data_IF_968590031653
#
_entry.id   IF_968590031653
#
_cell.length_a   1.000
_cell.length_b   1.000
_cell.length_c   1.000
_cell.angle_alpha   90.00
_cell.angle_beta   90.00
_cell.angle_gamma   90.00
#
_symmetry.space_group_name_H-M   'P 1'
#
loop_
_entity.id
_entity.type
_entity.pdbx_description
1 polymer ?
#
# COMPACT_ATOMS: atom_id res chain seq x y z
N UNK A 1 14.94 -18.10 6.30
CA UNK A 1 13.75 -16.95 5.84
C UNK A 1 13.49 -16.13 6.24
N UNK A 2 13.19 -16.09 7.76
CA UNK A 2 12.86 -15.39 8.62
C UNK A 2 13.89 -13.92 8.92
N UNK A 3 15.03 -14.61 8.63
CA UNK A 3 16.32 -13.36 8.46
C UNK A 3 15.71 -12.23 6.91
N UNK A 4 15.33 -12.44 6.00
CA UNK A 4 14.99 -11.86 5.11
C UNK A 4 13.95 -11.16 5.15
N UNK A 5 12.58 -12.06 6.19
CA UNK A 5 11.48 -11.46 6.13
C UNK A 5 11.44 -9.95 7.17
N UNK A 6 12.51 -10.48 8.30
CA UNK A 6 12.74 -9.13 8.83
C UNK A 6 12.99 -7.97 8.25
N UNK A 7 14.12 -8.30 7.31
CA UNK A 7 15.07 -7.63 6.50
C UNK A 7 14.01 -6.47 5.60
N UNK A 8 12.66 -7.21 5.28
CA UNK A 8 11.97 -6.67 4.67
C UNK A 8 10.84 -5.62 4.96
N UNK A 9 10.88 -5.88 6.50
CA UNK A 9 9.72 -5.74 6.93
C UNK A 9 10.56 -4.31 8.06
N UNK A 10 11.92 -4.53 8.55
CA UNK A 10 12.28 -3.03 8.89
C UNK A 10 12.67 -3.72 10.80
N UNK A 11 12.45 -4.93 10.99
CA UNK A 11 12.75 -5.37 12.33
C UNK A 11 13.68 -5.77 12.17
N UNK A 12 14.72 -4.48 12.86
CA UNK A 12 16.32 -5.02 13.36
C UNK A 12 16.64 -6.12 14.34
N UNK A 13 15.52 -6.01 15.28
CA UNK A 13 15.71 -6.78 16.70
C UNK A 13 15.39 -8.34 16.14
N UNK A 14 14.08 -8.98 15.16
CA UNK A 14 14.81 -10.14 14.62
C UNK A 14 15.69 -10.34 13.94
N UNK A 15 15.86 -9.50 12.99
CA UNK A 15 17.17 -9.92 11.87
C UNK A 15 18.34 -9.88 12.88
N UNK A 16 18.70 -8.99 13.98
CA UNK A 16 19.93 -9.46 14.65
C UNK A 16 19.79 -10.47 15.16
N UNK A 17 18.81 -11.26 15.96
CA UNK A 17 18.54 -12.54 16.53
C UNK A 17 18.81 -13.64 15.44
N UNK A 18 18.56 -13.40 14.31
CA UNK A 18 18.49 -14.69 13.30
C UNK A 18 20.03 -14.46 12.78
N UNK A 19 20.80 -13.66 12.64
CA UNK A 19 22.21 -13.15 12.89
C UNK A 19 22.94 -13.97 13.46
N UNK A 20 22.99 -13.60 14.83
CA UNK A 20 23.52 -14.15 15.86
C UNK A 20 23.46 -15.66 15.78
N UNK A 21 22.03 -16.04 15.89
CA UNK A 21 21.68 -17.65 15.93
C UNK A 21 22.80 -18.49 14.27
N UNK A 22 22.88 -18.01 13.18
CA UNK A 22 23.39 -18.40 12.21
C UNK A 22 25.01 -17.97 12.24
N UNK A 23 25.43 -17.22 13.47
CA UNK A 23 27.07 -17.11 13.80
C UNK A 23 27.80 -16.41 12.03
N UNK A 24 26.92 -15.42 11.89
CA UNK A 24 27.20 -14.60 11.19
C UNK A 24 27.50 -14.87 9.47
N UNK A 25 26.81 -16.49 9.16
CA UNK A 25 26.67 -16.94 8.06
C UNK A 25 26.64 -15.77 6.91
N UNK A 26 27.03 -16.04 5.79
CA UNK A 26 26.81 -14.99 4.36
C UNK A 26 25.74 -14.38 3.94
N UNK A 27 24.59 -15.27 4.10
CA UNK A 27 23.38 -14.74 3.77
C UNK A 27 22.43 -14.41 4.64
N UNK A 28 22.65 -14.67 6.13
CA UNK A 28 22.33 -13.85 7.31
C UNK A 28 22.82 -12.31 7.67
N UNK A 29 24.76 -12.30 7.31
CA UNK A 29 24.64 -10.79 7.16
C UNK A 29 24.46 -9.81 6.47
N UNK A 30 24.22 -10.75 4.76
CA UNK A 30 23.49 -9.23 3.88
C UNK A 30 22.06 -9.20 4.14
N UNK A 31 21.16 -10.12 5.20
CA UNK A 31 19.87 -9.97 5.70
C UNK A 31 19.68 -8.94 6.53
N UNK A 32 20.53 -9.44 7.75
CA UNK A 32 21.11 -8.50 8.84
C UNK A 32 21.41 -6.50 8.86
N UNK A 33 22.68 -6.35 7.55
CA UNK A 33 22.71 -5.44 6.71
C UNK A 33 21.58 -4.64 5.90
N UNK A 34 20.84 -5.04 5.59
CA UNK A 34 20.07 -4.92 4.96
C UNK A 34 18.51 -4.32 5.93
N UNK A 35 18.70 -5.01 7.33
CA UNK A 35 17.55 -4.59 8.10
C UNK A 35 17.92 -2.74 8.64
N UNK A 36 19.43 -3.09 9.00
CA UNK A 36 19.78 -1.94 9.58
C UNK A 36 19.99 -0.30 8.47
N UNK A 37 20.37 -1.07 7.36
CA UNK A 37 20.48 0.04 6.40
C UNK A 37 18.73 0.54 6.25
N UNK A 38 17.90 0.13 6.35
CA UNK A 38 16.54 0.17 6.22
C UNK A 38 15.86 1.44 7.62
N UNK A 39 16.58 1.09 8.64
CA UNK A 39 16.58 1.42 9.85
C UNK A 39 16.22 3.03 10.14
N UNK A 40 15.45 3.56 10.57
CA UNK A 40 15.22 4.83 10.48
C UNK A 40 16.51 5.26 11.89
N UNK A 41 16.98 4.57 12.76
CA UNK A 41 17.80 4.42 13.52
C UNK A 41 19.28 5.17 13.44
N UNK A 42 19.67 6.25 13.95
CA UNK A 42 21.35 6.32 13.39
C UNK A 42 22.37 5.31 13.77
N UNK A 43 21.62 4.84 15.43
CA UNK A 43 22.45 3.59 16.03
C UNK A 43 22.76 2.61 14.95
N UNK A 44 21.81 2.21 14.13
CA UNK A 44 22.00 0.64 13.50
C UNK A 44 22.39 1.20 11.64
N UNK A 45 22.50 2.63 11.21
CA UNK A 45 22.94 3.17 10.10
C UNK A 45 24.55 2.88 10.44
N UNK A 46 24.97 3.51 11.48
CA UNK A 46 26.19 3.32 12.15
C UNK A 46 26.99 1.74 11.98
N UNK A 47 25.97 1.01 12.53
CA UNK A 47 26.26 -0.48 12.41
C UNK A 47 26.14 -0.67 11.44
N UNK A 48 24.91 -0.69 10.97
CA UNK A 48 24.94 -0.88 9.12
C UNK A 48 26.50 -0.58 8.77
N UNK A 49 26.91 0.30 8.81
CA UNK A 49 28.40 0.83 8.06
C UNK A 49 29.67 0.00 8.72
N UNK A 50 29.76 -0.32 10.25
CA UNK A 50 30.55 -0.92 10.65
C UNK A 50 30.43 -2.79 10.36
N UNK A 51 29.25 -2.79 9.48
CA UNK A 51 29.39 -4.25 9.17
C UNK A 51 29.70 -4.61 8.27
N UNK A 52 29.13 -3.24 6.95
CA UNK A 52 29.83 -3.59 5.44
C UNK A 52 31.11 -3.37 5.77
N UNK A 53 32.03 -2.49 6.19
CA UNK A 53 33.04 -2.41 6.25
C UNK A 53 34.04 -3.66 6.71
N UNK A 54 33.51 -3.93 7.59
CA UNK A 54 33.94 -5.64 7.46
C UNK A 54 34.01 -6.52 6.99
N UNK A 55 32.61 -6.48 5.88
CA UNK A 55 32.44 -7.97 5.15
C UNK A 55 33.37 -7.21 3.95
N UNK A 56 33.69 -6.11 3.28
CA UNK A 56 34.52 -5.90 2.46
C UNK A 56 36.06 -5.84 2.76
N UNK A 57 36.13 -5.91 4.15
CA UNK A 57 38.00 -5.81 4.55
C UNK A 57 38.13 -7.67 4.33
N UNK A 58 37.00 -8.03 4.51
CA UNK A 58 37.32 -9.82 4.97
C UNK A 58 37.41 -10.77 4.00
N UNK A 59 36.46 -9.58 2.66
CA UNK A 59 36.74 -11.03 1.28
C UNK A 59 36.64 -9.67 -0.04
N UNK A 60 38.05 -9.43 -0.02
CA UNK A 60 38.62 -8.15 -1.15
C UNK A 60 38.27 -8.94 -2.98
N UNK A 61 38.34 -9.86 -2.66
CA UNK A 61 38.21 -10.89 -4.43
C UNK A 61 36.85 -11.28 -4.29
N UNK A 62 35.83 -11.39 -3.49
CA UNK A 62 34.52 -11.71 -3.57
C UNK A 62 33.60 -10.39 -4.27
N UNK A 63 34.03 -9.38 -4.55
CA UNK A 63 33.26 -7.90 -4.72
C UNK A 63 32.31 -8.00 -5.52
N UNK A 64 32.39 -9.04 -6.79
CA UNK A 64 31.25 -9.21 -7.64
C UNK A 64 30.02 -9.94 -6.53
N UNK A 65 29.81 -10.51 -5.70
CA UNK A 65 29.14 -11.14 -5.12
C UNK A 65 28.54 -9.92 -4.06
N UNK A 66 28.77 -9.25 -3.86
CA UNK A 66 28.49 -8.25 -2.72
C UNK A 66 27.58 -7.28 -3.21
N UNK A 67 27.35 -7.16 -4.70
CA UNK A 67 26.30 -6.06 -5.55
C UNK A 67 25.12 -5.59 -4.55
N UNK A 68 24.23 -6.91 -4.21
CA UNK A 68 23.07 -6.26 -3.48
C UNK A 68 23.69 -5.49 -2.48
N UNK A 69 24.30 -5.49 -1.49
CA UNK A 69 24.68 -5.30 0.04
C UNK A 69 25.31 -3.76 -0.65
N UNK A 70 25.92 -3.69 -1.51
CA UNK A 70 26.59 -2.11 -2.47
C UNK A 70 24.96 -1.24 -2.70
N UNK A 71 24.42 -1.88 -3.44
CA UNK A 71 23.31 -1.32 -3.20
C UNK A 71 22.24 -0.72 -2.44
N UNK A 72 22.64 -1.69 -1.88
CA UNK A 72 21.57 -1.04 -0.19
C UNK A 72 22.23 -0.31 0.69
N UNK A 73 23.46 -0.16 0.44
CA UNK A 73 24.43 0.88 1.58
C UNK A 73 24.71 1.71 0.61
N UNK A 74 24.59 2.23 -1.13
CA UNK A 74 24.21 3.19 -1.23
C UNK A 74 22.69 4.17 -1.30
N UNK A 75 21.98 3.53 -1.10
CA UNK A 75 20.62 3.40 -0.99
C UNK A 75 20.50 4.72 0.88
N UNK A 76 21.13 3.94 1.89
CA UNK A 76 20.82 4.05 2.86
C UNK A 76 22.12 5.47 2.99
N UNK A 77 23.00 5.73 2.18
CA UNK A 77 24.04 6.57 1.99
C UNK A 77 22.95 8.02 1.46
N UNK A 78 22.99 7.59 0.31
CA UNK A 78 21.86 8.88 -0.76
C UNK A 78 20.69 9.34 0.65
N UNK A 79 20.25 8.56 1.31
CA UNK A 79 19.24 8.90 2.48
C UNK A 79 19.50 9.81 3.45
N UNK A 80 20.91 9.46 3.93
CA UNK A 80 21.34 9.81 5.14
C UNK A 80 21.87 11.41 4.64
N UNK A 81 21.14 12.63 5.45
CA UNK A 81 21.58 14.05 5.57
C UNK A 81 22.99 14.27 5.50
N UNK A 82 23.69 13.83 6.25
CA UNK A 82 24.92 13.84 6.91
C UNK A 82 26.12 13.63 5.61
N UNK A 83 25.87 12.75 4.55
CA UNK A 83 26.37 12.41 3.67
C UNK A 83 26.06 13.47 2.61
N UNK A 84 27.57 14.20 1.88
CA UNK A 84 27.30 14.93 1.05
C UNK A 84 26.98 14.36 -0.24
N UNK A 85 25.53 14.95 -0.97
CA UNK A 85 25.17 13.81 -1.73
C UNK A 85 26.09 13.93 -3.43
N UNK A 86 26.73 14.54 -3.16
CA UNK A 86 27.34 14.21 -4.35
C UNK A 86 28.88 13.37 -4.35
N UNK A 87 28.71 13.32 -3.42
CA UNK A 87 29.49 11.99 -3.34
C UNK A 87 29.31 10.38 -3.68
N UNK A 88 27.62 10.41 -2.95
CA UNK A 88 26.99 9.71 -3.49
C UNK A 88 26.43 9.34 -4.78
N UNK A 89 26.88 10.19 -5.53
CA UNK A 89 26.21 10.41 -6.77
C UNK A 89 27.69 10.34 -8.07
N UNK A 90 28.71 10.57 -7.37
CA UNK A 90 29.73 10.55 -8.08
C UNK A 90 29.75 9.04 -8.01
N UNK A 91 28.81 7.99 -7.37
CA UNK A 91 29.68 6.63 -7.56
C UNK A 91 29.19 6.36 -8.44
N UNK A 92 27.90 6.93 -9.64
CA UNK A 92 27.53 6.30 -10.25
C UNK A 92 27.35 7.34 -11.95
N UNK A 93 28.84 7.93 -11.12
CA UNK A 93 29.28 9.22 -12.72
C UNK A 93 30.76 8.12 -12.69
N UNK A 94 30.73 7.74 -14.05
CA UNK A 94 32.44 7.70 -13.93
C UNK A 94 32.78 8.70 -14.67
N UNK A 95 34.05 9.14 -13.45
CA UNK A 95 34.67 10.54 -14.31
C UNK A 95 35.95 10.23 -14.41
N UNK A 96 36.40 9.57 -15.66
CA UNK A 96 37.88 9.63 -15.73
C UNK A 96 38.83 10.20 -15.24
N UNK A 97 38.24 11.46 -14.94
CA UNK A 97 39.31 13.08 -14.29
C UNK A 97 38.59 13.46 -13.24
N UNK A 98 38.99 13.07 -12.09
CA UNK A 98 38.95 13.54 -10.36
C UNK A 98 39.95 13.09 -9.58
N UNK A 99 40.86 14.05 -9.42
CA UNK A 99 41.88 13.75 -7.64
C UNK A 99 41.02 12.91 -7.18
N UNK A 100 41.90 12.20 -6.82
CA UNK A 100 41.06 10.97 -5.70
C UNK A 100 40.20 11.62 -4.65
N UNK A 101 38.91 11.79 -5.24
CA UNK A 101 37.98 11.50 -3.71
C UNK A 101 38.06 11.31 -2.63
N UNK A 102 38.40 11.43 -1.94
CA UNK A 102 37.87 10.76 -0.61
C UNK A 102 36.76 10.34 -0.45
N UNK A 103 36.42 9.91 -0.97
CA UNK A 103 35.19 9.15 -1.06
C UNK A 103 34.78 7.91 0.44
N UNK A 104 34.21 8.31 1.23
CA UNK A 104 33.98 7.22 2.62
C UNK A 104 34.47 5.30 2.35
N UNK A 105 34.35 5.06 0.80
CA UNK A 105 34.27 4.28 0.47
C UNK A 105 35.36 4.13 -0.69
N UNK A 106 36.13 2.73 -0.28
CA UNK A 106 37.32 2.61 -1.74
C UNK A 106 36.39 1.73 -2.85
N UNK A 107 35.67 2.57 -3.75
CA UNK A 107 34.95 1.44 -4.22
C UNK A 107 35.72 0.99 -5.47
N UNK A 108 35.79 -0.53 -5.42
CA UNK A 108 36.70 -1.19 -6.68
C UNK A 108 36.13 -0.92 -8.08
N UNK A 109 36.88 -0.33 -8.30
CA UNK A 109 36.82 -0.07 -10.38
C UNK A 109 35.70 -0.94 -11.17
N UNK A 110 35.42 -2.29 -10.78
CA UNK A 110 35.03 -3.75 -11.14
C UNK A 110 33.41 -3.10 -10.68
N UNK A 111 33.31 -2.86 -9.26
CA UNK A 111 31.88 -2.83 -8.74
C UNK A 111 31.60 -1.65 -9.44
N UNK A 112 31.88 -0.17 -9.54
CA UNK A 112 31.46 0.48 -9.73
C UNK A 112 31.08 1.02 -11.27
N UNK A 113 31.83 0.01 -12.27
CA UNK A 113 30.98 -0.43 -13.38
C UNK A 113 30.20 -0.87 -13.52
N UNK A 114 29.82 -1.74 -12.78
CA UNK A 114 28.30 -2.57 -12.27
C UNK A 114 27.40 -1.94 -12.11
N UNK A 115 27.86 -0.96 -10.98
CA UNK A 115 26.50 0.00 -10.10
C UNK A 115 26.42 0.50 -11.45
N UNK A 116 26.88 1.36 -12.06
CA UNK A 116 26.68 2.22 -12.90
C UNK A 116 25.66 1.75 -14.27
N UNK A 117 25.98 0.14 -14.38
CA UNK A 117 24.69 -0.43 -15.42
C UNK A 117 23.67 -1.16 -14.92
N UNK A 118 23.46 -0.72 -13.43
CA UNK A 118 22.55 -1.90 -13.06
C UNK A 118 21.30 -0.67 -12.33
N UNK A 119 20.50 -1.16 -13.23
CA UNK A 119 19.36 -0.32 -12.52
C UNK A 119 18.60 0.00 -11.41
N UNK A 120 18.78 -1.60 -10.47
CA UNK A 120 19.11 -1.49 -9.10
C UNK A 120 19.49 -0.49 -8.40
N UNK A 121 20.59 -0.47 -8.69
CA UNK A 121 21.68 1.13 -8.06
C UNK A 121 21.34 2.25 -8.18
N UNK A 122 20.65 2.69 -9.67
CA UNK A 122 19.56 3.70 -9.87
C UNK A 122 18.65 4.12 -8.85
N UNK A 123 18.04 2.79 -8.75
CA UNK A 123 16.64 3.16 -8.18
C UNK A 123 16.78 3.39 -6.98
N UNK A 124 17.71 2.73 -6.13
CA UNK A 124 18.37 2.78 -4.82
C UNK A 124 18.89 4.37 -4.41
N UNK A 125 19.15 4.54 -5.43
CA UNK A 125 19.86 6.03 -5.03
C UNK A 125 18.68 7.39 -5.10
N UNK A 126 17.66 6.84 -6.19
CA UNK A 126 16.74 8.01 -6.06
C UNK A 126 15.54 7.77 -5.70
N UNK A 127 15.46 5.99 -4.67
CA UNK A 127 14.33 6.37 -3.44
C UNK A 127 15.50 6.61 -2.48
N UNK A 128 16.90 6.68 -1.80
CA UNK A 128 17.33 7.75 -1.14
C UNK A 128 17.42 8.83 -1.19
N UNK A 129 17.36 9.31 -2.14
CA UNK A 129 17.32 11.01 -2.39
C UNK A 129 16.04 11.66 -2.38
N UNK A 130 14.95 10.91 -2.70
CA UNK A 130 13.64 10.82 -2.48
C UNK A 130 13.27 10.75 -0.83
N UNK A 131 13.57 10.14 0.03
CA UNK A 131 13.78 9.98 1.70
C UNK A 131 14.65 11.35 2.05
N UNK A 132 15.81 11.79 1.50
CA UNK A 132 16.43 12.86 2.42
C UNK A 132 15.02 13.94 1.36
N UNK A 133 14.69 13.89 0.81
CA UNK A 133 13.51 15.05 -0.18
C UNK A 133 14.12 16.21 -1.21
N UNK A 134 15.63 15.08 -1.89
CA UNK A 134 16.05 15.92 -2.65
C UNK A 134 15.31 15.38 -4.31
N UNK A 135 14.66 16.15 -4.48
CA UNK A 135 13.94 15.87 -5.25
C UNK A 135 14.79 16.08 -6.76
N UNK A 136 15.11 17.25 -6.75
CA UNK A 136 16.14 17.61 -8.21
C UNK A 136 17.02 16.76 -8.20
N UNK A 137 17.83 16.36 -7.75
CA UNK A 137 18.97 14.91 -7.85
C UNK A 137 18.30 13.88 -8.05
N UNK A 138 17.19 13.32 -7.18
CA UNK A 138 16.43 12.11 -7.68
C UNK A 138 16.07 11.82 -9.44
N UNK A 139 15.67 13.21 -9.98
CA UNK A 139 15.41 13.35 -10.90
C UNK A 139 16.35 13.49 -11.93
N UNK A 140 17.52 13.88 -11.89
CA UNK A 140 19.13 14.26 -12.50
C UNK A 140 19.37 12.41 -12.32
N UNK A 141 19.54 11.77 -11.16
CA UNK A 141 19.83 10.42 -11.54
C UNK A 141 18.98 9.56 -12.32
N UNK A 142 17.47 10.27 -12.65
CA UNK A 142 17.10 9.08 -13.66
C UNK A 142 17.20 9.24 -14.72
N UNK A 143 17.33 10.68 -14.96
CA UNK A 143 17.51 11.03 -16.61
C UNK A 143 18.74 10.74 -16.99
N UNK A 144 20.15 10.71 -15.83
CA UNK A 144 21.34 9.72 -16.23
C UNK A 144 21.27 8.09 -16.65
N UNK A 145 20.36 8.02 -15.62
CA UNK A 145 20.26 6.24 -16.58
C UNK A 145 19.47 6.12 -17.16
N UNK A 146 19.03 6.81 -17.93
CA UNK A 146 18.06 6.42 -19.14
C UNK A 146 18.92 7.06 -20.55
N UNK A 147 19.78 8.23 -20.32
CA UNK A 147 20.68 8.24 -21.18
C UNK A 147 21.99 7.97 -21.54
N UNK A 148 22.06 6.94 -20.37
CA UNK A 148 22.95 5.54 -20.76
C UNK A 148 22.64 4.90 -21.31
N UNK A 149 21.42 4.75 -21.78
CA UNK A 149 20.48 3.18 -22.62
C UNK A 149 20.69 2.28 -21.11
N UNK A 150 20.43 2.49 -20.35
CA UNK A 150 19.77 1.29 -18.86
C UNK A 150 18.43 1.25 -19.21
N UNK A 151 18.05 0.35 -19.38
CA UNK A 151 16.56 -0.27 -19.59
C UNK A 151 15.66 -0.12 -18.14
N UNK A 152 14.94 0.80 -17.61
CA UNK A 152 14.39 0.91 -16.84
C UNK A 152 13.16 -0.54 -16.10
N UNK A 153 13.46 -0.84 -15.07
CA UNK A 153 12.17 -2.17 -15.26
C UNK A 153 11.12 -1.81 -14.20
N UNK A 154 10.26 -2.64 -13.88
CA UNK A 154 9.06 -2.14 -13.17
C UNK A 154 8.89 -1.23 -11.53
N UNK A 155 10.38 -1.74 -10.91
CA UNK A 155 10.56 -1.18 -9.46
C UNK A 155 11.16 -0.19 -10.13
N UNK A 156 11.94 0.51 -10.68
CA UNK A 156 12.44 1.45 -11.29
C UNK A 156 11.17 2.94 -11.78
N UNK A 157 9.84 2.04 -12.15
CA UNK A 157 9.11 2.94 -12.65
C UNK A 157 8.45 3.27 -11.47
N UNK A 158 7.84 2.26 -10.07
CA UNK A 158 7.51 2.55 -9.31
C UNK A 158 7.93 3.56 -8.68
N UNK A 159 9.11 3.86 -8.54
CA UNK A 159 10.15 4.69 -7.77
C UNK A 159 9.90 6.05 -8.66
N UNK A 160 10.09 5.82 -10.32
CA UNK A 160 9.53 7.03 -10.94
C UNK A 160 8.26 7.95 -10.59
N UNK A 161 7.09 6.68 -10.29
CA UNK A 161 5.99 7.36 -10.07
C UNK A 161 5.69 7.85 -8.60
N UNK A 162 6.30 7.65 -7.59
CA UNK A 162 6.83 7.97 -6.34
C UNK A 162 7.10 9.35 -6.40
N UNK A 163 8.13 9.72 -7.14
CA UNK A 163 9.42 10.54 -7.67
C UNK A 163 8.24 12.08 -8.45
N UNK A 164 7.22 11.27 -9.24
CA UNK A 164 6.25 12.41 -9.76
C UNK A 164 5.37 12.80 -8.56
N UNK A 165 4.63 12.03 -7.51
CA UNK A 165 3.90 12.39 -6.54
C UNK A 165 4.64 13.06 -5.27
N UNK A 166 5.64 12.99 -5.31
CA UNK A 166 6.35 13.69 -4.64
C UNK A 166 6.82 15.74 -5.14
N UNK A 167 6.96 15.56 -6.01
CA UNK A 167 6.97 16.63 -6.99
C UNK A 167 5.69 17.21 -7.25
N UNK A 168 4.76 17.09 -6.72
CA UNK A 168 3.67 17.16 -6.84
C UNK A 168 2.48 17.09 -8.18
N UNK A 169 2.96 16.26 -8.62
CA UNK A 169 2.56 15.85 -10.30
C UNK A 169 1.73 14.83 -10.33
N UNK A 170 0.87 14.64 -10.09
CA UNK A 170 0.35 12.85 -9.81
C UNK A 170 -0.36 12.50 -11.67
N UNK A 171 -0.89 13.59 -12.17
CA UNK A 171 -1.16 13.32 -13.70
C UNK A 171 -0.16 13.22 -14.12
N UNK A 172 1.23 13.16 -14.13
CA UNK A 172 2.41 12.99 -14.84
C UNK A 172 2.98 11.42 -14.17
N UNK A 173 2.78 10.92 -13.10
CA UNK A 173 2.60 9.62 -12.97
C UNK A 173 1.71 8.45 -13.76
N UNK A 174 0.78 8.74 -13.72
CA UNK A 174 -0.41 8.09 -14.08
C UNK A 174 -0.24 8.34 -16.29
N UNK A 175 -0.02 9.48 -16.68
CA UNK A 175 0.73 9.53 -18.16
C UNK A 175 2.01 8.74 -18.42
N UNK A 176 3.12 8.55 -17.20
CA UNK A 176 4.20 7.69 -17.39
C UNK A 176 4.21 6.56 -17.16
N UNK A 177 3.34 5.64 -16.37
CA UNK A 177 2.52 4.68 -16.65
C UNK A 177 1.93 4.22 -18.11
N UNK A 178 0.94 4.43 -18.72
CA UNK A 178 0.57 4.22 -19.66
C UNK A 178 1.70 4.28 -20.87
N UNK A 179 3.13 5.37 -20.79
CA UNK A 179 3.61 5.29 -21.57
C UNK A 179 4.61 4.10 -21.36
N UNK A 180 5.09 3.95 -20.70
CA UNK A 180 5.84 2.71 -20.28
C UNK A 180 5.41 1.24 -20.27
N UNK A 181 4.57 1.18 -20.05
CA UNK A 181 3.26 0.31 -19.75
C UNK A 181 2.43 -0.35 -21.09
N UNK A 182 2.02 0.89 -21.97
CA UNK A 182 0.99 0.55 -23.31
C UNK A 182 1.60 0.87 -23.91
N UNK A 183 2.58 2.26 -24.55
CA UNK A 183 2.89 2.39 -25.60
C UNK A 183 4.28 1.77 -25.61
N UNK A 184 5.34 1.79 -24.95
CA UNK A 184 6.48 1.32 -24.94
C UNK A 184 7.26 2.60 -25.17
N UNK A 185 8.33 2.70 -24.74
CA UNK A 185 9.49 3.49 -24.80
C UNK A 185 10.63 3.35 -25.68
N UNK A 186 10.74 4.41 -26.47
CA UNK A 186 12.08 4.19 -27.01
C UNK A 186 13.47 4.55 -26.49
N UNK A 187 14.07 4.02 -25.99
CA UNK A 187 15.57 4.26 -25.22
C UNK A 187 16.18 4.86 -26.46
N UNK A 188 17.30 5.80 -25.83
CA UNK A 188 18.62 6.24 -26.54
C UNK A 188 19.51 5.38 -27.13
N UNK A 189 20.09 5.32 -27.80
CA UNK A 189 21.16 3.80 -28.17
C UNK A 189 22.59 4.56 -26.63
N UNK A 190 23.21 3.52 -26.09
CA UNK A 190 23.83 3.73 -25.22
C UNK A 190 25.13 4.46 -25.78
N UNK A 191 25.30 5.77 -24.52
CA UNK A 191 26.27 6.71 -25.56
C UNK A 191 27.73 5.90 -24.09
N UNK A 192 28.32 5.69 -24.90
CA UNK A 192 29.95 5.70 -24.11
C UNK A 192 30.54 7.23 -24.03
N UNK A 193 31.09 6.83 -22.95
CA UNK A 193 31.33 8.27 -22.15
C UNK A 193 30.19 8.78 -21.12
N UNK A 194 30.94 9.86 -20.36
CA UNK A 194 30.48 10.85 -19.15
C UNK A 194 28.88 11.04 -19.24
N UNK A 195 27.78 10.37 -18.90
CA UNK A 195 26.79 11.28 -18.68
C UNK A 195 26.47 12.37 -17.85
N UNK A 196 26.65 13.29 -18.28
CA UNK A 196 26.38 14.67 -16.70
C UNK A 196 25.64 14.60 -16.57
N UNK A 197 25.17 14.12 -15.24
CA UNK A 197 24.04 14.44 -14.83
C UNK A 197 23.29 15.54 -14.92
N UNK A 198 22.23 16.13 -15.50
CA UNK A 198 21.76 17.39 -15.70
C UNK A 198 21.15 16.87 -14.34
N UNK A 199 20.41 18.09 -13.87
CA UNK A 199 19.88 18.84 -12.46
C UNK A 199 18.71 19.80 -13.15
N UNK A 200 17.66 19.03 -13.57
CA UNK A 200 16.83 19.81 -14.17
C UNK A 200 15.93 21.19 -13.20
N UNK A 201 15.79 21.97 -14.12
CA UNK A 201 14.93 23.41 -12.98
C UNK A 201 13.72 23.08 -12.69
N UNK A 202 13.14 23.71 -11.37
CA UNK A 202 11.99 23.03 -10.60
C UNK A 202 10.95 23.20 -11.58
N UNK A 203 10.87 23.92 -13.28
CA UNK A 203 9.85 24.31 -13.93
C UNK A 203 9.51 22.82 -14.97
N UNK A 204 10.50 22.39 -15.04
CA UNK A 204 10.54 20.99 -15.87
C UNK A 204 10.54 19.60 -15.39
N UNK A 205 10.98 19.75 -14.43
CA UNK A 205 10.66 18.67 -13.33
C UNK A 205 9.59 17.79 -13.69
N UNK A 206 8.44 18.09 -14.30
CA UNK A 206 7.06 17.29 -14.86
C UNK A 206 7.35 16.91 -16.03
N UNK A 207 7.88 17.23 -17.09
CA UNK A 207 8.61 16.69 -18.66
C UNK A 207 9.51 15.60 -18.36
N UNK A 208 10.82 15.65 -17.94
CA UNK A 208 11.73 15.11 -17.68
C UNK A 208 11.72 13.52 -18.21
N UNK A 209 11.00 12.80 -17.64
CA UNK A 209 10.40 11.35 -17.80
C UNK A 209 9.84 11.17 -19.25
N UNK A 210 9.18 11.87 -19.90
CA UNK A 210 8.29 11.62 -20.85
C UNK A 210 9.44 12.48 -22.09
N UNK A 211 10.25 12.95 -22.08
CA UNK A 211 11.00 13.55 -22.85
C UNK A 211 11.83 12.76 -23.50
N UNK A 212 11.96 11.83 -23.26
CA UNK A 212 13.07 10.44 -23.91
C UNK A 212 12.87 10.99 -25.84
N UNK A 213 13.62 11.73 -26.34
CA UNK A 213 13.96 12.49 -27.65
C UNK A 213 14.45 10.98 -27.75
N UNK A 214 13.70 10.29 -28.97
CA UNK A 214 14.56 9.43 -29.52
C UNK A 214 15.09 9.74 -30.44
N UNK A 215 16.19 9.81 -30.52
CA UNK A 215 17.30 9.59 -32.31
C UNK A 215 16.80 8.67 -32.70
N UNK A 216 17.03 8.68 -34.16
CA UNK A 216 16.25 7.74 -35.26
C UNK A 216 16.67 6.49 -35.21
N UNK A 217 17.96 6.25 -34.07
CA UNK A 217 19.14 5.34 -34.50
C UNK A 217 18.60 4.11 -33.05
N UNK A 218 17.90 4.55 -32.27
CA UNK A 218 16.90 3.43 -31.09
C UNK A 218 16.52 2.37 -32.01
N UNK A 219 16.56 1.19 -32.06
CA UNK A 219 15.89 -0.02 -32.64
C UNK A 219 15.19 -0.97 -31.69
N UNK A 220 15.32 -0.25 -30.16
CA UNK A 220 14.19 -1.14 -29.17
C UNK A 220 13.75 -0.62 -28.38
N UNK A 221 12.17 -0.93 -28.82
CA UNK A 221 11.21 -0.41 -27.82
C UNK A 221 11.08 -1.03 -26.61
N UNK A 222 11.05 -0.50 -24.80
CA UNK A 222 11.18 -1.30 -24.16
C UNK A 222 9.51 -1.25 -23.65
N UNK A 223 9.00 -2.12 -23.45
CA UNK A 223 7.55 -2.20 -22.81
C UNK A 223 7.34 -2.85 -21.38
N UNK A 224 7.16 -2.45 -20.42
CA UNK A 224 7.00 -2.83 -19.19
C UNK A 224 5.51 -3.41 -18.83
N UNK A 225 5.72 -4.75 -18.28
CA UNK A 225 4.32 -5.12 -17.50
C UNK A 225 4.28 -4.43 -16.36
N UNK A 226 2.90 -4.02 -16.47
CA UNK A 226 2.26 -3.33 -14.75
C UNK A 226 1.84 -4.50 -13.80
N UNK A 227 2.59 -4.44 -12.95
CA UNK A 227 2.39 -5.23 -11.79
C UNK A 227 1.32 -4.08 -10.33
N UNK A 228 0.76 -5.70 -9.51
CA UNK A 228 0.23 -5.01 -8.61
C UNK A 228 0.73 -3.83 -7.49
N UNK A 229 1.68 -4.24 -7.40
CA UNK A 229 2.75 -3.21 -6.75
C UNK A 229 2.90 -1.98 -7.16
N UNK A 230 2.82 -1.58 -8.34
CA UNK A 230 3.05 -0.89 -9.18
C UNK A 230 2.01 -0.02 -8.78
N UNK A 231 0.37 -0.74 -9.34
CA UNK A 231 -0.79 -0.12 -9.09
C UNK A 231 -0.71 0.14 -7.95
N UNK A 232 -0.97 -0.44 -6.88
CA UNK A 232 -0.75 0.26 -5.76
C UNK A 232 0.04 1.38 -5.36
N UNK A 233 1.43 1.62 -5.67
CA UNK A 233 1.88 2.95 -5.61
C UNK A 233 1.49 3.64 -6.52
N UNK A 234 0.46 3.79 -7.81
CA UNK A 234 -0.30 4.67 -7.91
C UNK A 234 -1.27 4.80 -7.52
N UNK A 235 -2.47 4.27 -7.04
CA UNK A 235 -3.48 4.38 -6.07
C UNK A 235 -2.97 4.86 -4.44
N UNK A 236 -1.94 4.76 -4.31
CA UNK A 236 -1.65 5.10 -2.61
C UNK A 236 -1.39 6.93 -3.31
N UNK A 237 -0.54 7.03 -4.01
CA UNK A 237 -0.06 8.36 -4.78
C UNK A 237 -0.94 9.18 -4.83
N UNK A 238 -2.56 8.69 -5.86
CA UNK A 238 -3.75 9.52 -6.45
C UNK A 238 -4.23 9.86 -4.58
N UNK A 239 -4.00 8.83 -3.83
CA UNK A 239 -4.83 8.97 -2.70
C UNK A 239 -4.59 10.10 -1.90
N UNK A 240 -3.44 10.17 -1.71
CA UNK A 240 -2.16 11.28 -1.35
C UNK A 240 -2.34 11.93 -1.63
N UNK A 241 -2.07 12.46 -2.85
CA UNK A 241 -2.75 13.81 -3.87
C UNK A 241 -4.14 14.03 -3.64
N UNK A 242 -5.01 13.83 -2.84
CA UNK A 242 -6.54 13.76 -2.97
C UNK A 242 -7.48 13.82 -4.20
N UNK A 243 -6.44 12.90 -5.38
CA UNK A 243 -6.81 12.51 -6.34
C UNK A 243 -8.02 11.77 -6.72
N UNK A 244 -9.27 11.72 -6.00
CA UNK A 244 -9.83 10.39 -5.45
C UNK A 244 -10.43 9.83 -6.82
N UNK A 245 -11.52 10.89 -7.63
CA UNK A 245 -12.31 10.68 -9.06
C UNK A 245 -10.54 9.96 -9.93
N UNK A 246 -9.87 10.28 -9.99
CA UNK A 246 -8.34 9.50 -10.67
C UNK A 246 -8.44 8.28 -10.58
N UNK A 247 -8.56 8.32 -9.14
CA UNK A 247 -7.75 7.08 -8.26
C UNK A 247 -8.95 6.13 -8.75
N UNK A 248 -10.45 6.42 -8.48
CA UNK A 248 -11.69 5.64 -9.20
C UNK A 248 -11.67 5.27 -10.38
N UNK A 249 -11.03 6.25 -11.74
CA UNK A 249 -10.87 6.04 -12.75
C UNK A 249 -9.75 4.59 -13.26
N UNK A 250 -8.74 4.50 -12.56
CA UNK A 250 -7.45 3.90 -12.38
C UNK A 250 -8.17 2.67 -11.90
N UNK A 251 -8.78 2.72 -10.66
CA UNK A 251 -9.45 1.21 -9.99
C UNK A 251 -10.18 0.67 -11.42
N UNK A 252 -10.81 1.24 -11.96
CA UNK A 252 -11.92 0.51 -13.28
C UNK A 252 -11.24 0.42 -14.13
N UNK A 253 -9.46 1.21 -14.51
CA UNK A 253 -8.83 0.37 -15.72
C UNK A 253 -7.66 -0.75 -15.45
N UNK A 254 -7.88 -1.35 -13.85
CA UNK A 254 -7.11 -2.22 -13.53
C UNK A 254 -6.86 -3.37 -14.12
N UNK A 255 -7.70 -4.07 -14.49
CA UNK A 255 -8.40 -5.34 -14.86
C UNK A 255 -8.23 -5.10 -16.24
N UNK A 256 -9.41 -4.50 -17.04
CA UNK A 256 -9.14 -4.33 -18.16
C UNK A 256 -7.89 -3.29 -19.05
N UNK A 257 -7.81 -2.65 -19.05
CA UNK A 257 -6.26 -1.43 -19.37
C UNK A 257 -5.21 -2.34 -19.08
N UNK A 258 -4.94 -2.48 -17.83
CA UNK A 258 -3.45 -2.86 -17.30
C UNK A 258 -3.23 -4.37 -16.77
N UNK A 259 -4.31 -5.08 -17.16
CA UNK A 259 -4.22 -6.51 -16.81
C UNK A 259 -3.38 -6.77 -15.60
N UNK A 260 -3.75 -6.16 -14.68
CA UNK A 260 -3.67 -6.00 -13.04
C UNK A 260 -4.76 -6.84 -12.30
N UNK A 261 -4.52 -7.36 -11.66
CA UNK A 261 -5.53 -8.19 -10.68
C UNK A 261 -4.53 -7.08 -9.37
N UNK A 262 -6.26 -6.74 -8.67
CA UNK A 262 -6.21 -5.91 -7.37
C UNK A 262 -5.77 -7.24 -5.85
N UNK A 263 -5.52 -6.42 -5.39
CA UNK A 263 -5.04 -7.53 -4.12
C UNK A 263 -5.84 -6.42 -3.00
N UNK A 264 -5.57 -7.11 -1.71
CA UNK A 264 -6.19 -6.34 -0.07
C UNK A 264 -5.76 -5.12 -0.18
N UNK A 265 -4.73 -5.01 -0.29
CA UNK A 265 -4.28 -3.10 -0.42
C UNK A 265 -4.44 -2.24 -1.56
N UNK A 266 -4.79 -2.71 -2.67
CA UNK A 266 -5.60 -2.37 -3.60
C UNK A 266 -7.17 -2.00 -3.31
N UNK A 267 -7.77 -2.77 -2.93
CA UNK A 267 -9.47 -2.79 -2.19
C UNK A 267 -9.05 -1.90 -1.13
N UNK A 268 -8.27 -1.80 -0.21
CA UNK A 268 -8.26 -0.79 0.90
C UNK A 268 -7.98 0.59 0.36
N UNK A 269 -7.30 0.95 -0.46
CA UNK A 269 -7.40 2.16 -0.69
C UNK A 269 -8.39 2.42 -1.77
N UNK A 270 -8.90 1.40 -2.32
CA UNK A 270 -10.48 1.98 -2.94
C UNK A 270 -11.46 2.56 -2.25
N UNK A 271 -11.44 1.64 -1.28
CA UNK A 271 -12.50 1.75 -0.20
C UNK A 271 -12.85 3.35 0.67
N UNK A 272 -11.19 3.47 1.00
CA UNK A 272 -10.76 4.81 1.70
C UNK A 272 -10.82 6.01 0.87
N UNK A 273 -10.57 5.68 -0.41
CA UNK A 273 -10.88 7.04 -1.79
C UNK A 273 -12.84 7.21 -1.77
N UNK A 274 -12.68 6.23 -1.58
CA UNK A 274 -14.41 6.40 -2.08
C UNK A 274 -15.31 7.11 -0.46
N UNK A 275 -14.61 6.71 0.22
CA UNK A 275 -14.68 7.19 1.48
C UNK A 275 -14.52 8.67 1.69
N UNK A 276 -13.24 9.09 1.34
CA UNK A 276 -13.02 10.12 1.22
C UNK A 276 -13.71 11.54 0.29
N UNK A 277 -13.57 11.02 -0.86
CA UNK A 277 -14.67 11.90 -1.62
C UNK A 277 -16.36 11.74 -1.53
N UNK A 278 -16.75 11.03 -0.86
CA UNK A 278 -18.20 10.92 -0.47
C UNK A 278 -18.16 12.06 0.39
N UNK A 279 -17.16 12.28 1.16
CA UNK A 279 -16.55 13.49 2.69
C UNK A 279 -16.62 14.84 1.99
N UNK A 280 -16.00 14.71 1.08
CA UNK A 280 -15.27 16.08 0.63
C UNK A 280 -16.03 16.57 -0.64
N UNK A 281 -16.75 15.84 -1.49
CA UNK A 281 -17.95 16.48 -2.59
C UNK A 281 -19.22 16.54 -1.98
N UNK A 282 -19.85 17.68 -2.41
CA UNK A 282 -20.98 18.68 -1.82
C UNK A 282 -21.71 17.80 -3.64
N UNK A 283 -21.70 17.41 -4.42
CA UNK A 283 -22.15 16.52 -5.65
C UNK A 283 -22.59 14.98 -5.09
N UNK A 284 -23.53 14.65 -5.43
CA UNK A 284 -23.76 13.30 -5.21
C UNK A 284 -22.41 12.62 -5.99
N UNK A 285 -21.76 11.71 -4.85
CA UNK A 285 -20.51 11.37 -5.13
C UNK A 285 -21.61 9.14 -6.04
N UNK A 286 -20.72 8.83 -6.96
CA UNK A 286 -21.48 7.76 -7.53
C UNK A 286 -20.19 6.94 -7.09
N UNK A 287 -19.26 7.33 -6.78
CA UNK A 287 -17.95 6.13 -5.97
C UNK A 287 -18.14 5.12 -4.97
N UNK A 288 -19.01 5.87 -3.99
CA UNK A 288 -18.96 5.37 -2.58
C UNK A 288 -20.12 4.22 -3.15
N UNK A 289 -21.39 4.30 -3.59
CA UNK A 289 -22.23 2.92 -3.62
C UNK A 289 -21.57 2.04 -4.71
N UNK A 290 -20.78 2.78 -5.66
CA UNK A 290 -20.35 1.66 -6.62
C UNK A 290 -19.25 0.85 -5.95
N UNK A 291 -18.10 1.02 -4.78
CA UNK A 291 -17.30 0.89 -4.14
C UNK A 291 -17.94 -0.36 -3.05
N UNK A 292 -19.31 0.19 -2.68
CA UNK A 292 -19.92 -0.76 -1.38
C UNK A 292 -20.17 -1.85 -2.45
N UNK A 293 -21.11 -1.72 -3.74
CA UNK A 293 -21.31 -2.80 -4.59
C UNK A 293 -20.31 -3.57 -4.72
N UNK A 294 -19.02 -2.62 -5.33
CA UNK A 294 -18.31 -4.06 -5.33
C UNK A 294 -17.37 -4.72 -4.09
N UNK A 295 -17.31 -4.28 -3.14
CA UNK A 295 -17.35 -5.27 -1.73
C UNK A 295 -18.02 -6.30 -1.61
N UNK A 296 -19.33 -6.13 -1.77
CA UNK A 296 -20.68 -6.71 -1.46
C UNK A 296 -20.47 -8.02 -2.38
N UNK A 297 -20.54 -8.08 -3.64
CA UNK A 297 -19.68 -8.57 -4.33
C UNK A 297 -18.76 -9.56 -4.67
N UNK A 298 -17.43 -9.08 -4.39
CA UNK A 298 -15.97 -9.72 -3.97
C UNK A 298 -16.35 -10.54 -2.90
N UNK A 299 -17.29 -9.83 -1.85
CA UNK A 299 -17.18 -11.22 -0.38
C UNK A 299 -18.06 -12.29 -1.41
N UNK A 300 -19.28 -12.11 -1.76
CA UNK A 300 -20.04 -13.18 -2.02
C UNK A 300 -19.11 -14.20 -3.69
N UNK A 301 -18.68 -13.33 -4.24
CA UNK A 301 -17.84 -14.07 -4.78
C UNK A 301 -17.04 -15.20 -4.17
N UNK A 302 -16.33 -14.91 -2.96
CA UNK A 302 -14.73 -15.54 -2.42
C UNK A 302 -15.55 -16.33 -1.59
N UNK A 303 -17.07 -15.74 -1.01
CA UNK A 303 -17.79 -16.64 0.42
C UNK A 303 -18.56 -16.84 -0.20
N UNK A 304 -19.33 -18.11 -0.77
CA UNK A 304 -20.98 -18.24 -1.51
C UNK A 304 -21.24 -18.98 -0.40
N UNK A 305 -20.38 -19.52 0.66
CA UNK A 305 -21.69 -19.90 1.58
C UNK A 305 -22.06 -19.26 2.11
N UNK A 306 -21.67 -18.17 2.39
CA UNK A 306 -22.28 -17.00 3.38
C UNK A 306 -23.73 -16.33 2.56
N UNK A 307 -23.65 -16.72 1.51
CA UNK A 307 -25.44 -16.63 0.92
C UNK A 307 -25.88 -17.94 1.31
N UNK A 308 -25.76 -19.42 0.84
CA UNK A 308 -26.52 -20.22 1.36
C UNK A 308 -26.82 -20.50 3.06
N UNK A 309 -25.94 -19.88 3.62
CA UNK A 309 -26.28 -19.34 5.28
C UNK A 309 -27.91 -18.64 5.42
N UNK A 310 -28.54 -19.49 6.19
CA UNK A 310 -30.12 -19.25 6.51
C UNK A 310 -29.81 -17.77 7.36
N UNK A 311 -28.57 -18.10 8.26
CA UNK A 311 -28.26 -17.61 9.26
C UNK A 311 -26.94 -16.94 9.22
N UNK A 312 -26.25 -16.24 8.86
CA UNK A 312 -25.27 -15.14 8.55
C UNK A 312 -24.17 -15.25 9.77
N UNK A 313 -24.98 -15.70 11.49
CA UNK A 313 -24.26 -15.98 12.36
C UNK A 313 -23.98 -17.55 12.69
N UNK A 314 -24.58 -18.24 11.76
CA UNK A 314 -24.36 -19.68 11.78
C UNK A 314 -23.39 -20.19 10.69
N UNK A 315 -22.07 -19.86 11.32
CA UNK A 315 -21.05 -20.39 9.92
C UNK A 315 -20.96 -21.71 9.92
N UNK A 316 -21.36 -22.32 8.74
CA UNK A 316 -20.96 -24.00 8.48
C UNK A 316 -19.50 -24.03 8.73
N UNK A 317 -20.14 -25.61 9.51
CA UNK A 317 -18.92 -26.26 10.36
C UNK A 317 -18.70 -26.02 11.68
N UNK A 318 -18.60 -24.95 12.41
CA UNK A 318 -18.88 -24.89 13.78
C UNK A 318 -20.21 -25.08 14.38
N UNK A 319 -20.77 -26.40 14.98
CA UNK A 319 -21.71 -26.49 15.83
C UNK A 319 -21.33 -26.08 17.03
N UNK A 320 -20.59 -25.44 17.70
CA UNK A 320 -20.28 -25.15 19.07
C UNK A 320 -20.62 -23.60 19.56
N UNK A 321 -21.26 -22.96 18.81
CA UNK A 321 -21.45 -21.38 18.92
C UNK A 321 -23.19 -20.96 19.74
N UNK A 322 -23.75 -22.30 20.10
CA UNK A 322 -25.13 -22.11 20.39
C UNK A 322 -25.27 -21.24 22.23
N UNK A 323 -25.09 -20.17 21.68
CA UNK A 323 -25.08 -19.42 23.03
C UNK A 323 -26.23 -19.85 24.18
N UNK A 324 -25.95 -20.11 24.88
CA UNK A 324 -26.86 -21.24 26.04
C UNK A 324 -27.72 -20.07 26.99
N UNK A 325 -27.77 -18.65 26.52
CA UNK A 325 -27.48 -17.88 27.43
C UNK A 325 -28.91 -17.09 26.96
N UNK A 326 -29.85 -16.47 27.56
CA UNK A 326 -30.86 -15.80 27.42
C UNK A 326 -31.95 -15.37 26.42
N UNK A 327 -32.87 -15.00 26.63
CA UNK A 327 -34.25 -15.15 25.78
C UNK A 327 -34.17 -13.82 24.90
N UNK A 328 -33.39 -12.71 25.88
CA UNK A 328 -32.90 -11.67 25.18
C UNK A 328 -31.88 -11.55 24.17
N UNK A 329 -31.22 -12.02 23.91
CA UNK A 329 -30.20 -12.76 22.80
C UNK A 329 -30.75 -13.34 21.78
N UNK A 330 -31.52 -14.44 21.90
CA UNK A 330 -32.27 -15.35 20.72
C UNK A 330 -33.44 -14.10 20.17
N UNK A 331 -34.01 -13.14 21.06
CA UNK A 331 -34.71 -12.21 20.16
C UNK A 331 -33.97 -11.41 19.31
N UNK A 332 -32.89 -10.99 19.93
CA UNK A 332 -31.77 -10.16 18.97
C UNK A 332 -31.38 -10.54 17.81
N UNK A 333 -31.04 -11.85 17.80
CA UNK A 333 -30.28 -12.86 16.57
C UNK A 333 -31.96 -12.71 16.15
N UNK A 334 -32.90 -13.29 16.26
CA UNK A 334 -33.98 -13.56 15.42
C UNK A 334 -34.27 -12.50 14.62
N UNK A 335 -34.17 -11.17 15.45
CA UNK A 335 -34.72 -10.03 14.73
C UNK A 335 -33.38 -9.35 13.56
N UNK A 336 -32.51 -9.59 14.07
CA UNK A 336 -31.28 -9.86 12.75
C UNK A 336 -31.30 -10.70 12.11
N UNK A 337 -31.41 -11.90 12.30
CA UNK A 337 -31.81 -12.66 11.03
C UNK A 337 -32.71 -12.71 9.90
N UNK A 338 -34.06 -11.83 10.54
CA UNK A 338 -35.29 -11.56 9.19
C UNK A 338 -34.66 -10.21 8.72
N UNK A 339 -33.76 -9.70 9.43
CA UNK A 339 -33.28 -8.50 8.57
C UNK A 339 -32.28 -8.54 7.50
N UNK A 340 -31.44 -9.30 8.02
CA UNK A 340 -30.04 -9.85 7.54
C UNK A 340 -30.51 -10.36 5.92
N UNK A 341 -31.50 -11.13 6.12
CA UNK A 341 -31.63 -12.08 5.03
C UNK A 341 -32.69 -11.34 3.81
N UNK A 342 -33.36 -9.86 4.21
CA UNK A 342 -34.10 -8.97 3.21
C UNK A 342 -32.69 -8.40 2.58
N UNK A 343 -31.51 -7.79 3.54
CA UNK A 343 -31.06 -7.12 3.52
C UNK A 343 -29.94 -8.01 1.95
N UNK A 344 -29.67 -9.18 2.03
CA UNK A 344 -29.17 -9.80 1.18
C UNK A 344 -29.75 -10.23 0.14
N UNK A 345 -30.83 -10.73 0.15
CA UNK A 345 -31.67 -10.45 -1.03
C UNK A 345 -31.62 -9.31 -1.77
N UNK A 346 -32.23 -8.33 -1.26
CA UNK A 346 -32.28 -6.47 -1.71
C UNK A 346 -30.82 -6.20 -2.60
N UNK A 347 -29.84 -6.52 -1.31
CA UNK A 347 -28.38 -6.05 -2.21
C UNK A 347 -27.82 -7.08 -3.32
N UNK A 348 -28.00 -8.19 -3.58
CA UNK A 348 -27.70 -8.88 -4.42
C UNK A 348 -28.37 -8.16 -5.86
N UNK A 349 -29.61 -7.75 -5.64
CA UNK A 349 -30.58 -7.56 -6.90
C UNK A 349 -30.32 -6.25 -7.23
N UNK A 350 -29.68 -5.65 -6.51
CA UNK A 350 -30.05 -3.73 -7.07
C UNK A 350 -28.17 -3.19 -7.20
N UNK A 351 -27.62 -4.12 -7.13
CA UNK A 351 -25.86 -3.51 -7.46
C UNK A 351 -25.71 -3.46 -9.21
N UNK A 352 -25.57 -2.27 -9.87
CA UNK A 352 -24.47 -2.06 -11.02
C UNK A 352 -23.90 -3.30 -11.08
N UNK A 353 -24.11 -3.92 -12.58
CA UNK A 353 -22.87 -4.92 -13.07
C UNK A 353 -21.91 -4.37 -13.01
N UNK A 354 -21.05 -4.87 -11.84
CA UNK A 354 -19.91 -4.74 -11.88
C UNK A 354 -19.18 -6.67 -12.33
N UNK A 355 -18.42 -6.31 -13.49
CA UNK A 355 -18.19 -8.03 -13.72
C UNK A 355 -16.65 -7.56 -13.00
N UNK A 356 -17.22 -9.00 -12.09
CA UNK A 356 -15.61 -9.18 -11.34
C UNK A 356 -15.44 -10.37 -11.87
N UNK A 357 -14.60 -10.75 -12.79
CA UNK A 357 -13.99 -11.86 -13.76
C UNK A 357 -13.25 -12.38 -12.90
N UNK A 358 -13.89 -13.57 -12.12
CA UNK A 358 -12.89 -14.77 -11.72
C UNK A 358 -12.79 -14.18 -10.26
N UNK A 359 -12.59 -15.30 -9.25
CA UNK A 359 -12.36 -15.16 -7.73
C UNK A 359 -11.21 -14.53 -7.73
N UNK A 360 -10.46 -13.25 -7.01
CA UNK A 360 -9.36 -12.96 -6.48
C UNK A 360 -8.48 -13.28 -5.94
N UNK A 361 -7.62 -14.77 -5.72
CA UNK A 361 -6.86 -15.56 -5.02
C UNK A 361 -5.98 -14.96 -4.25
N UNK A 362 -6.07 -13.56 -4.86
CA UNK A 362 -4.48 -12.61 -3.71
C UNK A 362 -5.47 -11.65 -2.89
N UNK A 363 -6.75 -11.93 -2.63
CA UNK A 363 -7.39 -10.60 -1.85
C UNK A 363 -7.69 -11.44 -0.75
N UNK A 364 -7.31 -10.79 0.78
CA UNK A 364 -7.23 -11.74 1.36
C UNK A 364 -8.66 -10.71 2.38
N UNK A 365 -10.04 -10.87 2.26
CA UNK A 365 -10.38 -9.77 3.28
C UNK A 365 -10.08 -10.32 4.77
N UNK A 366 -9.59 -8.82 4.99
CA UNK A 366 -8.49 -8.95 6.57
C UNK A 366 -9.68 -7.84 7.69
N UNK A 367 -8.99 -7.80 8.72
CA UNK A 367 -9.59 -6.83 9.88
C UNK A 367 -9.69 -5.62 9.73
N UNK A 368 -8.78 -5.13 8.58
CA UNK A 368 -8.60 -3.64 8.30
C UNK A 368 -9.43 -3.40 6.84
N UNK A 369 -9.63 -4.14 5.67
CA UNK A 369 -10.45 -4.34 4.85
C UNK A 369 -12.25 -3.85 5.61
N UNK A 370 -12.28 -4.88 5.91
CA UNK A 370 -13.50 -4.98 6.95
C UNK A 370 -13.98 -3.25 7.97
N UNK A 371 -13.22 -2.90 8.29
CA UNK A 371 -13.23 -1.26 8.99
C UNK A 371 -13.30 -0.07 8.01
N UNK A 372 -12.76 -0.26 6.85
CA UNK A 372 -12.64 0.76 6.20
C UNK A 372 -13.57 0.80 5.53
N UNK A 373 -14.56 -0.51 5.23
CA UNK A 373 -15.87 -0.33 4.57
C UNK A 373 -16.89 -0.47 5.45
N UNK A 374 -17.10 -0.62 7.02
CA UNK A 374 -17.77 0.05 8.03
C UNK A 374 -17.91 1.21 7.92
N UNK A 375 -16.52 1.64 7.88
CA UNK A 375 -16.31 3.14 8.02
C UNK A 375 -16.93 3.85 6.31
N UNK A 376 -17.24 3.31 5.17
CA UNK A 376 -17.73 3.45 3.98
C UNK A 376 -19.23 4.03 4.08
N UNK A 377 -19.68 2.67 5.15
CA UNK A 377 -21.34 2.64 5.20
C UNK A 377 -21.66 3.00 6.15
N UNK A 378 -20.68 3.76 6.91
CA UNK A 378 -21.15 4.96 7.88
C UNK A 378 -21.23 6.35 7.00
N UNK A 379 -20.24 6.31 6.32
CA UNK A 379 -20.23 8.06 5.80
C UNK A 379 -21.86 7.55 4.89
N UNK A 380 -21.75 6.71 3.61
CA UNK A 380 -22.86 6.37 2.95
C UNK A 380 -24.74 7.01 4.00
N UNK A 381 -24.14 6.80 5.33
CA UNK A 381 -25.66 7.23 5.91
C UNK A 381 -25.89 8.53 6.66
N UNK A 382 -24.18 9.02 6.90
CA UNK A 382 -24.38 10.52 7.20
C UNK A 382 -24.41 11.25 6.19
N UNK A 383 -24.44 10.98 4.52
CA UNK A 383 -24.10 11.75 3.68
C UNK A 383 -25.49 11.58 3.28
N UNK A 384 -26.56 12.74 2.80
CA UNK A 384 -27.66 12.86 2.70
C UNK A 384 -27.23 12.58 0.70
N UNK A 385 -27.68 12.01 -0.57
CA UNK A 385 -27.89 12.28 -1.39
C UNK A 385 -28.91 12.11 -2.24
N UNK A 386 -29.25 13.53 -2.85
CA UNK A 386 -30.38 13.42 -3.22
C UNK A 386 -30.89 12.78 -4.79
N UNK A 387 -31.61 11.97 -4.70
CA UNK A 387 -31.71 11.70 -6.05
C UNK A 387 -31.40 9.89 -6.53
N UNK A 388 -30.74 9.72 -5.57
CA UNK A 388 -30.36 8.19 -5.79
C UNK A 388 -31.12 7.27 -5.61
N UNK A 389 -31.64 5.67 -6.19
CA UNK A 389 -32.09 5.07 -5.45
C UNK A 389 -31.18 4.11 -4.59
N UNK A 390 -31.02 4.35 -3.79
CA UNK A 390 -29.91 4.00 -2.24
C UNK A 390 -30.66 3.52 -1.34
N UNK A 391 -29.62 2.61 -0.90
CA UNK A 391 -30.14 1.64 0.46
C UNK A 391 -30.55 2.88 1.59
N UNK A 392 -31.72 2.57 2.16
CA UNK A 392 -32.54 3.62 2.92
C UNK A 392 -31.41 3.86 4.32
N UNK A 393 -31.15 4.98 5.25
CA UNK A 393 -30.68 4.90 6.34
C UNK A 393 -31.01 3.77 7.07
N UNK A 394 -31.80 3.29 7.22
CA UNK A 394 -31.96 1.57 7.82
C UNK A 394 -31.38 0.93 7.74
N UNK A 395 -31.74 0.30 6.03
CA UNK A 395 -30.36 -0.76 5.35
C UNK A 395 -29.37 -0.86 5.49
N UNK A 396 -28.50 0.47 5.61
CA UNK A 396 -27.15 0.37 6.18
C UNK A 396 -27.23 0.58 7.06
N UNK A 397 -27.59 1.07 7.94
CA UNK A 397 -27.45 0.60 9.61
C UNK A 397 -27.53 -0.81 9.95
N UNK A 398 -28.48 -1.88 9.29
CA UNK A 398 -28.68 -3.25 9.44
C UNK A 398 -26.96 -3.61 8.55
N UNK A 399 -26.40 -3.16 7.58
CA UNK A 399 -25.68 -3.89 6.95
C UNK A 399 -24.16 -3.65 7.96
N UNK A 400 -24.13 -2.64 8.68
CA UNK A 400 -23.39 -2.61 9.66
C UNK A 400 -23.14 -3.65 11.01
N UNK A 401 -24.39 -4.04 11.24
CA UNK A 401 -24.50 -5.10 11.85
C UNK A 401 -23.93 -6.93 11.17
N UNK A 402 -24.38 -6.66 9.67
CA UNK A 402 -23.83 -7.35 8.69
C UNK A 402 -22.34 -7.98 8.75
N UNK A 403 -21.62 -6.66 8.45
CA UNK A 403 -20.63 -6.75 8.77
C UNK A 403 -19.87 -7.39 9.64
N UNK A 404 -20.31 -7.14 11.28
CA UNK A 404 -20.09 -7.79 11.95
C UNK A 404 -20.10 -9.32 11.93
N UNK A 405 -21.32 -9.64 11.64
CA UNK A 405 -21.58 -11.44 11.36
C UNK A 405 -20.82 -11.79 10.35
N UNK A 406 -20.41 -11.15 9.14
CA UNK A 406 -19.15 -11.48 8.22
C UNK A 406 -17.98 -12.16 8.48
N UNK A 407 -17.42 -11.06 9.25
CA UNK A 407 -16.49 -10.96 9.92
C UNK A 407 -16.34 -12.26 11.40
N UNK A 408 -17.05 -12.37 11.75
CA UNK A 408 -17.25 -13.69 12.68
C UNK A 408 -17.41 -14.99 12.12
N UNK A 409 -18.10 -14.92 10.73
CA UNK A 409 -18.26 -16.28 9.98
C UNK A 409 -16.93 -16.66 9.30
N UNK A 410 -16.30 -15.51 8.99
CA UNK A 410 -14.98 -15.70 8.27
C UNK A 410 -14.03 -15.73 9.58
N UNK A 411 -14.03 -15.60 10.80
CA UNK A 411 -13.12 -16.05 12.24
C UNK A 411 -11.73 -14.66 11.86
N UNK A 412 -12.78 -13.62 10.99
CA UNK A 412 -11.88 -11.92 11.44
C UNK A 412 -12.29 -10.95 12.35
N UNK A 413 -11.19 -11.03 13.46
CA UNK A 413 -11.08 -10.60 14.95
C UNK A 413 -11.25 -9.25 14.20
N UNK A 414 -12.09 -8.43 14.75
CA UNK A 414 -12.32 -6.84 14.59
C UNK A 414 -11.62 -6.00 14.69
N UNK A 415 -10.97 -4.92 14.55
CA UNK A 415 -10.07 -4.09 14.98
C UNK A 415 -10.55 -3.46 16.31
N UNK A 416 -10.26 -2.47 17.40
CA UNK A 416 -10.70 -1.52 18.00
C UNK A 416 -11.36 -0.65 17.72
N UNK A 417 -10.43 0.10 16.88
CA UNK A 417 -11.42 1.30 16.59
C UNK A 417 -12.77 0.63 15.50
N UNK A 418 -13.19 -0.35 14.64
CA UNK A 418 -14.08 -1.12 14.38
C UNK A 418 -15.06 -1.23 15.28
N UNK A 419 -14.69 -1.96 16.40
CA UNK A 419 -15.54 -2.52 17.94
C UNK A 419 -15.77 -1.02 18.28
N UNK A 420 -15.24 0.15 18.51
CA UNK A 420 -15.50 1.62 18.79
C UNK A 420 -16.71 2.22 18.25
N UNK A 421 -16.85 2.17 16.74
CA UNK A 421 -17.91 2.56 15.34
C UNK A 421 -18.84 1.68 15.90
N UNK A 422 -19.05 0.21 15.99
CA UNK A 422 -19.81 0.05 16.55
C UNK A 422 -20.64 0.14 17.23
N UNK A 423 -19.91 0.02 18.58
CA UNK A 423 -20.64 0.65 19.55
C UNK A 423 -20.99 1.98 19.71
N UNK A 424 -20.37 2.78 19.17
CA UNK A 424 -20.76 4.47 19.02
C UNK A 424 -22.31 4.19 18.59
N UNK A 425 -22.05 3.84 17.25
CA UNK A 425 -23.37 4.28 16.26
C UNK A 425 -24.98 3.16 16.98
N UNK A 426 -24.13 2.01 17.66
CA UNK A 426 -25.35 1.29 17.79
C UNK A 426 -26.32 2.46 19.41
N UNK A 427 -25.36 2.39 20.13
CA UNK A 427 -25.86 3.58 21.04
C UNK A 427 -26.45 4.15 20.80
N UNK A 428 -26.49 5.43 19.72
CA UNK A 428 -27.06 6.47 19.55
C UNK A 428 -28.04 6.53 18.69
N UNK A 429 -28.43 5.10 18.46
CA UNK A 429 -29.53 4.37 17.22
C UNK A 429 -30.71 3.83 17.91
N UNK A 430 -30.42 2.95 19.06
CA UNK A 430 -31.05 1.83 19.25
C UNK A 430 -32.26 2.43 20.21
N UNK A 431 -33.44 2.38 19.80
CA UNK A 431 -34.31 1.95 21.00
C UNK A 431 -34.19 2.23 22.23
N UNK A 432 -34.96 2.75 23.43
CA UNK A 432 -33.82 2.03 25.01
C UNK A 432 -34.25 0.75 25.14
N UNK A 433 -35.75 0.43 24.46
CA UNK A 433 -35.90 -1.37 24.50
C UNK A 433 -34.99 -2.31 24.13
N UNK A 434 -34.46 -2.01 22.92
CA UNK A 434 -33.33 -2.90 22.34
C UNK A 434 -32.40 -2.72 23.41
N UNK A 435 -32.04 -3.12 24.15
CA UNK A 435 -30.75 -3.18 24.87
C UNK A 435 -29.38 -3.11 24.64
N UNK A 436 -28.83 -1.78 24.95
CA UNK A 436 -27.52 -1.53 24.41
C UNK A 436 -26.73 -2.84 25.40
N UNK A 437 -27.02 -3.29 26.45
CA UNK A 437 -26.63 -4.79 26.82
C UNK A 437 -26.20 -5.28 26.30
N UNK A 438 -27.43 -5.83 24.98
CA UNK A 438 -26.81 -7.31 24.50
C UNK A 438 -26.32 -6.97 23.14
N UNK A 439 -26.17 -5.77 22.84
CA UNK A 439 -25.02 -6.01 21.16
C UNK A 439 -23.59 -6.07 22.27
N UNK A 440 -23.35 -5.26 23.15
CA UNK A 440 -22.25 -5.53 24.43
C UNK A 440 -22.21 -6.98 24.63
N UNK A 441 -22.88 -7.71 25.29
CA UNK A 441 -23.12 -8.67 25.86
C UNK A 441 -22.66 -9.97 24.25
N UNK A 442 -23.13 -9.98 23.47
CA UNK A 442 -22.79 -10.51 22.24
C UNK A 442 -21.21 -10.08 21.64
N UNK A 443 -20.78 -9.50 21.37
CA UNK A 443 -19.60 -8.88 21.43
C UNK A 443 -18.65 -9.85 22.36
N UNK A 444 -18.83 -9.50 23.43
CA UNK A 444 -17.85 -10.02 24.70
C UNK A 444 -18.18 -11.90 24.49
N UNK A 445 -19.46 -12.25 24.36
CA UNK A 445 -19.57 -13.39 24.25
C UNK A 445 -18.35 -14.11 22.85
N UNK A 446 -18.49 -13.75 21.31
CA UNK A 446 -17.83 -13.56 20.42
C UNK A 446 -16.25 -13.03 21.10
N UNK A 447 -15.66 -12.21 21.00
CA UNK A 447 -14.27 -11.68 21.38
C UNK A 447 -13.62 -11.81 22.64
N UNK A 448 -14.50 -12.09 24.11
CA UNK A 448 -13.68 -12.00 25.71
C UNK A 448 -14.54 -10.61 26.02
N UNK A 449 -14.92 -10.16 27.52
CA UNK A 449 -14.95 -9.25 27.84
C UNK A 449 -13.95 -8.28 27.94
N UNK A 450 -12.40 -8.23 28.09
CA UNK A 450 -11.86 -7.72 27.86
C UNK A 450 -11.88 -6.43 26.03
N UNK A 451 -11.99 -7.34 25.48
CA UNK A 451 -12.11 -6.54 23.89
C UNK A 451 -13.27 -5.95 23.92
N UNK A 452 -14.28 -5.49 24.13
CA UNK A 452 -15.09 -5.13 24.27
C UNK A 452 -14.38 -3.42 24.60
N UNK A 453 -15.01 -2.37 24.00
CA UNK A 453 -14.76 -0.97 24.43
C UNK A 453 -15.23 -0.48 25.70
N UNK A 454 -14.61 0.07 26.77
CA UNK A 454 -15.20 1.25 27.72
C UNK A 454 -15.84 1.82 27.28
N UNK A 455 -16.69 2.48 28.43
CA UNK A 455 -17.26 3.63 27.79
C UNK A 455 -16.13 4.77 28.14
N UNK A 456 -15.12 4.91 28.59
CA UNK A 456 -14.24 6.10 28.63
C UNK A 456 -13.46 5.52 27.17
N UNK A 457 -13.41 4.81 26.89
CA UNK A 457 -12.69 4.48 25.45
C UNK A 457 -13.69 5.13 24.08
N UNK A 458 -14.67 4.51 24.33
CA UNK A 458 -15.65 5.28 23.56
C UNK A 458 -16.13 6.73 23.62
N UNK A 459 -15.80 7.67 24.63
CA UNK A 459 -15.70 8.86 24.97
C UNK A 459 -14.72 9.57 24.57
N UNK A 460 -13.71 8.73 24.36
CA UNK A 460 -12.11 9.41 23.47
C UNK A 460 -12.39 9.28 22.17
N UNK A 461 -12.69 8.21 21.50
CA UNK A 461 -12.81 7.63 19.91
C UNK A 461 -14.11 9.00 19.74
N UNK A 462 -14.87 9.04 20.53
CA UNK A 462 -16.21 10.59 20.16
C UNK A 462 -15.59 11.73 19.83
N UNK A 463 -14.68 11.98 20.94
CA UNK A 463 -13.88 13.28 20.82
C UNK A 463 -13.19 13.17 19.93
N UNK A 464 -12.82 12.46 19.26
CA UNK A 464 -11.80 12.36 17.86
C UNK A 464 -12.17 12.38 16.58
N UNK A 465 -13.33 11.58 17.01
CA UNK A 465 -14.03 11.58 15.09
C UNK A 465 -14.90 13.21 15.24
N UNK A 466 -15.30 13.58 16.08
CA UNK A 466 -16.38 15.14 16.09
C UNK A 466 -15.10 16.13 15.63
N UNK A 467 -14.11 15.99 16.27
CA UNK A 467 -13.13 16.80 15.85
C UNK A 467 -12.81 16.70 14.71
N UNK A 468 -12.88 16.31 14.13
CA UNK A 468 -12.88 15.98 12.56
C UNK A 468 -13.61 16.30 11.61
N UNK A 469 -14.67 16.55 12.06
CA UNK A 469 -16.51 16.96 11.44
C UNK A 469 -16.01 18.22 11.27
N UNK A 470 -15.95 19.23 12.38
CA UNK A 470 -15.69 20.82 12.36
C UNK A 470 -14.48 21.06 11.80
#
# INVERSE_FOLDING_TARGET
LAARVAAVQGDTDVARACYEQLHGAPGATSSFLRALAMSSSQADLREAWSLFDAMMTHAPQASSTHIPDWIVMLRAAAGDARIPVHRVVSLLQMQEETEAFDTPWNVPPSVQAQLVQSVAAHTALVEGLLERGDVSRAWGVWDAMVHRGVAPDVWALKTLCRLYFVAGHPARALECVMHWCHRGVRLPAPRSGVVRMHVPKVQDLGQCAMRVDATPSSRHVVRLRPTTHLANTLLLGLYRARAWETLMLVWHALQPTLHVQPDTASIDLMLRAARAEARASQVPCTWAPAARAYFVRLLTAQHPELQACTNPLEAPGRRGWIVRSELQLRRWERWMEGRLRRLWRGAADNLPPVTISTPLPHVCLDARVFHHYAELVLTLMEVDFPGASHATTDQLWEELFLIAAWMRALDVTPMRETLCLWCSVHDERLPPAASTASWRTWLAQWLGEASVPSDAELGAWYRAHRAHVD
#
